data_IF_123622419292
#
_entry.id   IF_123622419292
#
_cell.length_a   1.000
_cell.length_b   1.000
_cell.length_c   1.000
_cell.angle_alpha   90.00
_cell.angle_beta   90.00
_cell.angle_gamma   90.00
#
_symmetry.space_group_name_H-M   'P 1'
#
loop_
_entity.id
_entity.type
_entity.pdbx_description
1 polymer ?
#
# COMPACT_ATOMS: atom_id res chain seq x y z
N UNK A 1 15.75 -24.76 -1.22
CA UNK A 1 14.30 -24.48 -1.57
C UNK A 1 13.79 -23.40 -1.16
N UNK A 2 13.04 -22.40 -1.78
CA UNK A 2 12.25 -21.45 -1.75
C UNK A 2 11.26 -21.31 -0.52
N UNK A 3 10.88 -22.07 -0.28
CA UNK A 3 9.84 -22.43 1.28
C UNK A 3 10.45 -22.25 2.52
N UNK A 4 11.51 -22.08 2.63
CA UNK A 4 11.81 -22.15 3.75
C UNK A 4 11.67 -20.90 4.84
N UNK A 5 11.64 -20.81 5.94
CA UNK A 5 11.20 -20.35 6.61
C UNK A 5 11.36 -18.56 6.80
N UNK A 6 13.33 -18.79 6.71
CA UNK A 6 14.87 -18.16 6.47
C UNK A 6 14.90 -17.34 4.83
N UNK A 7 14.27 -18.58 3.66
CA UNK A 7 14.19 -17.52 2.51
C UNK A 7 13.24 -16.86 2.14
N UNK A 8 11.83 -16.99 3.08
CA UNK A 8 10.38 -16.15 3.22
C UNK A 8 10.91 -14.90 3.69
N UNK A 9 11.58 -15.00 4.76
CA UNK A 9 12.09 -13.61 5.31
C UNK A 9 12.77 -13.19 4.70
N UNK A 10 14.32 -13.62 4.43
CA UNK A 10 14.99 -12.73 3.62
C UNK A 10 14.40 -12.04 2.58
N UNK A 11 13.27 -12.82 1.45
CA UNK A 11 12.42 -12.50 0.21
C UNK A 11 11.28 -11.22 0.62
N UNK A 12 11.17 -10.94 1.66
CA UNK A 12 9.91 -10.04 2.54
C UNK A 12 10.97 -8.77 2.79
N UNK A 13 12.29 -8.79 3.42
CA UNK A 13 13.23 -8.31 3.46
C UNK A 13 13.24 -7.17 2.36
N UNK A 14 13.93 -8.23 1.49
CA UNK A 14 14.05 -7.48 -0.02
C UNK A 14 12.98 -7.05 -0.50
N UNK A 15 11.77 -7.33 -0.51
CA UNK A 15 10.75 -6.54 -1.18
C UNK A 15 10.33 -5.44 -0.48
N UNK A 16 10.52 -5.61 1.14
CA UNK A 16 10.45 -4.37 1.92
C UNK A 16 11.57 -3.14 1.46
N UNK A 17 12.71 -3.60 1.42
CA UNK A 17 13.61 -2.53 0.55
C UNK A 17 13.05 -2.15 -0.39
N UNK A 18 12.98 -2.74 -1.47
CA UNK A 18 12.64 -2.42 -2.83
C UNK A 18 11.37 -1.82 -2.72
N UNK A 19 10.45 -1.91 -2.32
CA UNK A 19 9.23 -1.43 -1.98
C UNK A 19 8.90 0.42 -1.41
N UNK A 20 10.19 0.42 -0.44
CA UNK A 20 10.31 1.31 0.42
C UNK A 20 10.97 2.28 -0.56
N UNK A 21 12.34 1.63 -1.39
CA UNK A 21 12.83 2.50 -2.19
C UNK A 21 12.38 3.84 -3.08
N UNK A 22 11.37 2.34 -3.88
CA UNK A 22 10.47 3.00 -4.70
C UNK A 22 9.26 4.19 -4.71
N UNK A 23 8.78 3.74 -3.77
CA UNK A 23 7.86 4.61 -2.78
C UNK A 23 8.25 6.18 -2.63
N UNK A 24 9.53 5.91 -2.14
CA UNK A 24 10.48 7.29 -1.44
C UNK A 24 10.79 7.87 -3.12
N UNK A 25 11.21 7.10 -3.97
CA UNK A 25 11.52 7.72 -5.60
C UNK A 25 10.37 8.54 -6.22
N UNK A 26 9.53 7.98 -5.94
CA UNK A 26 8.16 8.37 -6.73
C UNK A 26 7.54 9.67 -6.66
N UNK A 27 7.78 10.32 -5.41
CA UNK A 27 8.22 11.47 -4.72
C UNK A 27 8.56 12.62 -4.39
N UNK A 28 9.83 11.88 -4.66
CA UNK A 28 11.06 12.74 -4.40
C UNK A 28 11.78 12.81 -3.25
N UNK A 29 12.01 11.94 -2.24
CA UNK A 29 11.82 11.91 -0.95
C UNK A 29 12.53 10.83 -0.47
N UNK A 30 13.58 10.87 0.77
CA UNK A 30 14.18 10.05 1.51
C UNK A 30 13.30 9.20 2.08
N UNK A 31 13.60 7.57 2.05
CA UNK A 31 12.57 6.68 2.67
C UNK A 31 12.07 6.77 4.12
N UNK A 32 12.80 7.36 4.78
CA UNK A 32 12.28 7.71 6.29
C UNK A 32 11.34 9.37 6.35
N UNK A 33 11.57 10.21 5.62
CA UNK A 33 10.55 11.97 5.45
C UNK A 33 9.13 11.27 5.58
N UNK A 34 8.71 12.35 6.28
CA UNK A 34 7.16 12.04 6.33
C UNK A 34 6.47 12.84 5.49
N UNK A 35 5.37 12.60 4.52
CA UNK A 35 4.71 13.29 3.78
C UNK A 35 2.91 12.73 3.93
N UNK A 36 2.14 14.08 3.34
CA UNK A 36 0.90 13.41 3.22
C UNK A 36 0.38 12.28 2.52
N UNK A 37 -0.41 11.12 2.81
CA UNK A 37 -0.81 10.07 2.52
C UNK A 37 -1.56 10.58 1.39
N UNK A 38 -1.48 11.12 0.61
CA UNK A 38 -2.38 11.48 -0.65
C UNK A 38 -1.27 11.70 -1.60
N UNK A 39 -0.09 11.92 -1.33
CA UNK A 39 1.40 11.65 -2.37
C UNK A 39 1.84 10.27 -2.55
N UNK A 40 1.05 9.09 -2.29
CA UNK A 40 1.45 7.72 -2.19
C UNK A 40 -0.31 7.62 -3.44
N UNK A 41 -1.10 7.78 -2.45
CA UNK A 41 -3.15 7.33 -2.54
C UNK A 41 -3.32 8.40 -3.42
N UNK A 42 -3.22 9.48 -3.72
CA UNK A 42 -4.06 10.23 -4.71
C UNK A 42 -4.55 9.40 -6.29
N UNK A 43 -5.95 9.53 -6.18
CA UNK A 43 -6.53 9.15 -7.61
C UNK A 43 -5.97 10.06 -8.17
N UNK A 44 -6.20 9.33 -9.71
CA UNK A 44 -5.58 10.28 -11.14
C UNK A 44 -6.36 11.44 -11.23
N UNK A 45 -5.84 12.68 -11.29
CA UNK A 45 -7.12 13.40 -11.55
C UNK A 45 -7.70 13.73 -13.41
N UNK A 46 -7.46 12.50 -13.83
CA UNK A 46 -7.68 12.60 -14.89
C UNK A 46 -9.23 11.85 -15.07
N UNK A 47 -10.23 12.64 -15.81
CA UNK A 47 -11.57 12.18 -16.00
C UNK A 47 -11.82 10.70 -16.44
N UNK A 48 -11.44 9.98 -15.51
CA UNK A 48 -11.41 8.48 -16.25
C UNK A 48 -12.98 8.40 -15.64
N UNK A 49 -13.99 7.90 -16.95
CA UNK A 49 -15.52 7.89 -16.66
C UNK A 49 -15.75 6.94 -16.07
N UNK A 50 -16.98 6.27 -15.79
CA UNK A 50 -17.44 5.45 -15.04
C UNK A 50 -16.56 4.05 -14.48
N UNK A 51 -16.19 3.17 -15.96
CA UNK A 51 -15.24 3.11 -15.93
C UNK A 51 -14.27 2.42 -14.66
N UNK A 52 -13.55 3.86 -14.42
CA UNK A 52 -12.57 3.52 -13.36
C UNK A 52 -12.77 3.24 -11.85
N UNK A 53 -14.17 4.15 -11.41
CA UNK A 53 -14.58 4.07 -10.61
C UNK A 53 -14.93 2.88 -10.20
N UNK A 54 -15.66 1.91 -11.20
CA UNK A 54 -16.44 0.65 -11.36
C UNK A 54 -14.72 -0.53 -10.95
N UNK A 55 -13.54 -0.09 -12.26
CA UNK A 55 -12.87 -1.40 -11.45
C UNK A 55 -12.01 -0.97 -10.30
N UNK A 56 -11.99 0.24 -9.51
CA UNK A 56 -11.36 0.65 -8.64
C UNK A 56 -12.72 -0.02 -7.38
N UNK A 57 -14.11 -0.02 -7.77
CA UNK A 57 -14.91 -0.95 -6.71
C UNK A 57 -14.92 -2.51 -6.73
N UNK A 58 -14.38 -2.94 -8.48
CA UNK A 58 -14.29 -4.84 -8.47
C UNK A 58 -13.16 -4.99 -7.43
N UNK A 59 -11.78 -4.12 -7.99
CA UNK A 59 -10.52 -4.09 -7.06
C UNK A 59 -10.78 -4.52 -5.81
N UNK A 60 -11.75 -3.69 -5.20
CA UNK A 60 -11.72 -3.16 -3.73
C UNK A 60 -12.77 -4.53 -3.09
N UNK A 61 -13.35 -5.35 -3.87
CA UNK A 61 -14.68 -6.09 -2.88
C UNK A 61 -14.18 -7.43 -2.08
N UNK A 62 -13.40 -7.35 -1.93
CA UNK A 62 -12.22 -8.35 -0.60
C UNK A 62 -11.63 -7.66 -0.05
N UNK A 63 -11.51 -6.49 0.07
CA UNK A 63 -10.77 -5.80 0.83
C UNK A 63 -11.47 -5.10 2.39
N UNK A 64 -11.41 -4.88 3.09
CA UNK A 64 -11.83 -4.18 4.49
C UNK A 64 -10.90 -3.39 4.91
N UNK A 65 -11.43 -2.53 5.83
CA UNK A 65 -10.72 -1.41 6.07
C UNK A 65 -9.88 -1.96 7.72
N UNK A 66 -10.29 -2.98 8.04
CA UNK A 66 -9.76 -3.48 9.82
C UNK A 66 -8.99 -4.60 9.05
N UNK A 67 -8.96 -5.33 7.92
CA UNK A 67 -8.21 -6.29 7.58
C UNK A 67 -7.07 -5.90 6.36
N UNK A 68 -7.24 -4.96 5.26
CA UNK A 68 -6.34 -4.22 4.43
C UNK A 68 -6.59 -3.31 4.63
N UNK A 69 -6.04 -2.30 5.95
CA UNK A 69 -6.36 -0.67 5.73
C UNK A 69 -5.97 0.24 4.18
N UNK A 70 -4.79 0.06 4.02
CA UNK A 70 -3.95 0.43 2.44
C UNK A 70 -4.55 -0.56 1.54
N UNK A 71 -5.06 -1.49 1.06
CA UNK A 71 -5.51 -2.04 0.20
C UNK A 71 -7.35 -1.54 -0.30
N UNK A 72 -8.00 -0.88 0.73
CA UNK A 72 -8.83 -0.31 0.76
C UNK A 72 -9.02 0.55 0.28
N UNK A 73 -7.97 1.97 1.04
CA UNK A 73 -7.80 2.89 0.95
C UNK A 73 -7.40 2.91 -0.26
N UNK A 74 -6.52 2.88 -0.80
CA UNK A 74 -6.25 3.26 -2.58
C UNK A 74 -7.30 2.73 -3.38
N UNK A 75 -7.94 1.56 -3.18
CA UNK A 75 -9.52 1.06 -3.99
C UNK A 75 -10.51 2.21 -3.60
N UNK A 76 -10.97 3.13 -2.75
CA UNK A 76 -11.93 3.77 -2.73
C UNK A 76 -12.31 4.38 -3.69
N UNK A 77 -13.62 5.15 -3.99
CA UNK A 77 -13.60 6.23 -5.19
C UNK A 77 -13.48 7.47 -4.69
N UNK A 78 -13.07 7.82 -3.41
CA UNK A 78 -13.41 9.15 -2.88
C UNK A 78 -11.40 8.78 -1.96
N UNK A 79 -10.88 9.99 -1.87
CA UNK A 79 -9.73 10.21 -1.01
C UNK A 79 -10.17 9.45 0.80
N UNK A 80 -11.03 8.68 0.72
CA UNK A 80 -11.05 7.94 1.94
C UNK A 80 -9.95 6.87 2.50
N UNK A 81 -8.87 7.57 3.77
CA UNK A 81 -8.21 6.82 4.02
C UNK A 81 -8.80 5.67 5.04
N UNK A 82 -8.21 4.33 5.75
CA UNK A 82 -8.90 3.71 6.31
C UNK A 82 -8.84 4.38 8.02
N UNK A 83 -9.78 4.31 9.02
CA UNK A 83 -10.02 4.84 10.34
C UNK A 83 -8.82 4.14 10.66
N UNK A 84 -7.88 5.07 11.80
CA UNK A 84 -6.98 4.61 12.59
C UNK A 84 -5.31 5.00 11.74
N UNK A 85 -5.48 4.57 9.92
CA UNK A 85 -4.07 5.09 9.48
C UNK A 85 -4.05 6.61 9.40
N UNK A 86 -2.67 6.70 9.99
CA UNK A 86 -1.42 7.66 9.54
C UNK A 86 -2.09 8.96 8.38
N UNK A 87 -2.01 9.90 8.32
CA UNK A 87 -2.64 10.87 8.14
C UNK A 87 -1.01 11.37 7.38
N UNK A 88 0.03 11.27 7.77
CA UNK A 88 1.19 11.72 7.56
C UNK A 88 2.00 10.47 7.80
N UNK A 89 2.64 9.74 6.92
CA UNK A 89 3.75 8.61 6.38
C UNK A 89 4.82 8.75 5.97
N UNK A 90 5.64 7.86 6.25
CA UNK A 90 6.66 7.98 5.04
C UNK A 90 6.62 6.37 4.64
N UNK A 91 7.40 6.57 3.58
CA UNK A 91 7.62 5.47 2.33
C UNK A 91 8.28 3.62 2.85
N UNK A 92 8.44 4.11 4.17
CA UNK A 92 9.61 2.72 5.20
C UNK A 92 8.13 2.28 5.71
N UNK A 93 7.06 3.21 6.26
CA UNK A 93 6.49 3.12 7.10
C UNK A 93 4.99 2.42 6.26
N UNK A 94 5.02 3.19 5.08
CA UNK A 94 3.65 2.53 4.01
C UNK A 94 4.22 1.35 3.31
N UNK A 95 5.83 0.89 2.94
CA UNK A 95 5.68 -0.06 2.28
C UNK A 95 5.68 -1.22 3.55
N UNK A 96 5.93 -0.80 4.59
CA UNK A 96 5.61 -1.74 5.69
C UNK A 96 4.80 -2.21 5.92
N UNK A 97 3.37 -1.64 6.16
CA UNK A 97 1.89 -1.61 5.83
C UNK A 97 1.50 -2.71 4.78
N UNK A 98 2.01 -2.35 3.54
CA UNK A 98 1.89 -3.11 2.25
C UNK A 98 2.31 -4.81 1.87
N UNK A 99 3.65 -4.32 2.57
CA UNK A 99 4.10 -5.88 2.83
C UNK A 99 3.40 -7.00 3.85
N UNK A 100 2.64 -6.41 4.61
CA UNK A 100 2.62 -7.25 6.16
C UNK A 100 0.78 -7.43 5.41
N UNK A 101 -0.01 -6.81 4.61
CA UNK A 101 -1.34 -6.94 4.45
C UNK A 101 -1.07 -7.85 3.70
N UNK A 102 -0.38 -7.97 2.54
CA UNK A 102 -0.56 -8.86 0.78
C UNK A 102 0.16 -10.18 1.47
N UNK A 103 1.10 -10.30 1.76
CA UNK A 103 2.19 -11.80 1.85
C UNK A 103 1.74 -12.13 3.98
N UNK A 104 0.99 -11.31 4.73
CA UNK A 104 1.43 -11.95 6.72
C UNK A 104 -0.19 -12.53 6.27
N UNK A 105 -1.19 -12.20 5.67
CA UNK A 105 -2.42 -12.79 5.77
C UNK A 105 -1.96 -14.84 5.50
N UNK A 106 -1.04 -15.13 4.90
CA UNK A 106 -0.68 -16.56 4.42
C UNK A 106 0.55 -17.22 5.77
N UNK A 107 0.77 -16.41 6.39
CA UNK A 107 2.45 -16.75 7.49
C UNK A 107 1.92 -17.79 8.54
N UNK A 108 0.19 -17.97 8.45
CA UNK A 108 -0.56 -18.38 9.82
C UNK A 108 -1.04 -20.05 9.66
#
# INVERSE_FOLDING_TARGET
>A
RLGSPQAVALLLGDLRVKATQHLAESINAAPTTRHYYHQWFASSTVPTGGDHADFLSWLGKWTTADKQPVCWSVTQRWQTVALGMPRLCSAQRLAGAMVEEIFSVNLA
#
